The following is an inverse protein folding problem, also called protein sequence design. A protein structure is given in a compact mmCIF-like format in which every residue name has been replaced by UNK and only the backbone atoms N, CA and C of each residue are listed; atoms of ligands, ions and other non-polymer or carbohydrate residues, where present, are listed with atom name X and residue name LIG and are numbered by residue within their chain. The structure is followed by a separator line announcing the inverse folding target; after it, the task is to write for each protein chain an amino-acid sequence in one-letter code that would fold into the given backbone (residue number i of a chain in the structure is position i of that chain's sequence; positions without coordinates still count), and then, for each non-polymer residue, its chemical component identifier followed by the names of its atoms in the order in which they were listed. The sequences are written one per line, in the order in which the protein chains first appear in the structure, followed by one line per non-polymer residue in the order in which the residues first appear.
data_IF_406819030737
#
_entry.id   IF_406819030737
#
_cell.length_a   1.000
_cell.length_b   1.000
_cell.length_c   1.000
_cell.angle_alpha   90.00
_cell.angle_beta   90.00
_cell.angle_gamma   90.00
#
_symmetry.space_group_name_H-M   'P 1'
#
loop_
_entity.id
_entity.type
_entity.pdbx_description
1 polymer ?
#
# COMPACT_ATOMS: atom_id res chain seq x y z
N UNK A 1 3.94 -19.55 -10.64
CA UNK A 1 3.87 -18.43 -11.49
C UNK A 1 3.87 -17.47 -10.50
N UNK A 2 3.46 -15.83 -11.14
CA UNK A 2 3.09 -14.87 -10.82
C UNK A 2 2.35 -14.18 -12.10
N UNK A 3 1.15 -13.41 -11.37
CA UNK A 3 0.74 -12.57 -12.31
C UNK A 3 0.66 -11.08 -12.30
N UNK A 4 1.37 -10.35 -13.05
CA UNK A 4 1.17 -8.94 -12.33
C UNK A 4 2.66 -8.52 -11.89
N UNK A 5 3.53 -7.96 -12.60
CA UNK A 5 5.35 -7.25 -12.47
C UNK A 5 5.27 -6.16 -11.57
N UNK A 6 3.98 -5.67 -10.66
CA UNK A 6 3.75 -4.63 -10.11
C UNK A 6 4.77 -4.51 -8.73
N UNK A 7 4.45 -3.62 -7.85
CA UNK A 7 5.61 -4.00 -6.58
C UNK A 7 4.80 -5.16 -5.96
N UNK A 8 3.79 -5.50 -5.88
CA UNK A 8 3.49 -7.11 -5.24
C UNK A 8 4.13 -8.15 -5.55
N UNK A 9 3.66 -8.08 -7.10
CA UNK A 9 4.63 -9.19 -7.73
C UNK A 9 6.29 -9.34 -7.61
N UNK A 10 6.74 -8.22 -7.74
CA UNK A 10 7.97 -8.18 -7.12
C UNK A 10 8.34 -8.51 -6.01
N UNK A 11 7.81 -7.88 -4.78
CA UNK A 11 8.39 -9.04 -3.65
C UNK A 11 7.92 -10.09 -3.63
N UNK A 12 6.74 -10.75 -4.37
CA UNK A 12 6.24 -12.15 -4.28
C UNK A 12 7.46 -13.04 -4.98
N UNK A 13 7.97 -12.66 -6.23
CA UNK A 13 8.91 -12.84 -6.91
C UNK A 13 10.45 -12.65 -6.68
N UNK A 14 10.59 -12.00 -5.44
CA UNK A 14 11.80 -11.51 -4.53
C UNK A 14 11.84 -12.99 -3.49
N UNK A 15 10.58 -12.89 -3.27
CA UNK A 15 10.45 -14.03 -1.76
C UNK A 15 10.49 -15.53 -2.09
N UNK A 16 9.96 -15.83 -3.46
CA UNK A 16 10.07 -17.17 -3.65
C UNK A 16 11.50 -17.81 -4.24
N UNK A 17 11.85 -16.53 -5.43
CA UNK A 17 13.60 -17.05 -5.37
C UNK A 17 14.24 -17.23 -4.85
N UNK A 18 14.42 -16.27 -3.20
CA UNK A 18 15.20 -16.98 -2.38
C UNK A 18 15.04 -18.24 -2.06
N UNK A 19 13.68 -18.35 -1.47
CA UNK A 19 13.30 -20.09 -1.39
C UNK A 19 13.86 -20.76 -2.04
N UNK A 20 14.30 -20.49 -3.51
CA UNK A 20 14.96 -21.60 -4.19
C UNK A 20 13.85 -22.13 -5.41
N UNK A 21 12.63 -21.52 -5.48
CA UNK A 21 11.39 -21.93 -5.94
C UNK A 21 11.98 -21.29 -7.76
N UNK A 22 11.62 -22.02 -8.98
CA UNK A 22 11.61 -21.92 -10.12
C UNK A 22 10.32 -20.57 -9.90
N UNK A 23 10.30 -19.72 -10.21
CA UNK A 23 9.51 -18.73 -11.15
C UNK A 23 9.39 -18.16 -12.04
N UNK A 24 8.01 -18.00 -12.75
CA UNK A 24 7.65 -17.32 -14.00
C UNK A 24 6.67 -15.99 -13.49
N UNK A 25 7.22 -15.53 -13.87
CA UNK A 25 6.61 -13.60 -13.69
C UNK A 25 5.90 -13.32 -15.05
N UNK A 26 4.53 -13.02 -15.28
CA UNK A 26 3.83 -12.39 -16.50
C UNK A 26 3.22 -11.41 -16.06
N UNK A 27 3.02 -10.72 -17.18
CA UNK A 27 2.60 -8.93 -17.15
C UNK A 27 1.73 -8.42 -18.37
N UNK A 28 1.08 -7.98 -18.70
CA UNK A 28 0.57 -7.29 -19.77
C UNK A 28 1.15 -6.00 -20.12
N UNK A 29 1.22 -5.45 -19.42
CA UNK A 29 2.02 -4.14 -19.11
C UNK A 29 3.84 -4.05 -18.79
N UNK A 30 4.26 -3.05 -19.16
CA UNK A 30 5.59 -2.75 -18.68
C UNK A 30 5.97 -2.86 -16.95
N UNK A 31 7.10 -3.76 -16.17
CA UNK A 31 7.29 -3.94 -15.08
C UNK A 31 7.40 -2.50 -13.89
N UNK A 32 5.60 -2.92 -13.33
CA UNK A 32 5.68 -1.41 -12.35
C UNK A 32 4.47 -0.52 -12.96
N UNK A 33 4.60 -0.04 -14.09
CA UNK A 33 3.27 0.08 -14.52
C UNK A 33 2.10 -0.34 -13.91
N UNK A 34 1.06 1.05 -14.10
CA UNK A 34 -0.32 1.13 -13.14
C UNK A 34 -0.19 1.46 -11.81
N UNK A 35 -0.58 1.03 -10.45
CA UNK A 35 -0.24 1.72 -9.21
C UNK A 35 0.38 1.68 -8.79
N UNK A 36 1.73 1.14 -8.94
CA UNK A 36 3.08 0.89 -8.72
C UNK A 36 3.59 2.61 -8.98
N UNK A 37 3.93 2.67 -10.34
CA UNK A 37 4.23 3.95 -10.72
C UNK A 37 3.59 5.12 -10.67
N UNK A 38 2.07 5.54 -9.86
CA UNK A 38 1.09 6.11 -9.63
C UNK A 38 1.29 6.26 -8.34
N UNK A 39 2.08 5.57 -7.53
CA UNK A 39 1.97 5.84 -5.69
C UNK A 39 2.71 6.69 -5.14
N UNK A 40 2.53 7.51 -4.56
CA UNK A 40 2.89 8.80 -3.77
C UNK A 40 4.09 7.92 -2.93
N UNK A 41 4.38 6.49 -2.35
CA UNK A 41 5.61 5.73 -1.64
C UNK A 41 5.43 6.60 -0.34
N UNK A 42 4.40 6.09 0.29
CA UNK A 42 3.96 6.78 2.12
C UNK A 42 4.38 5.16 2.17
N UNK A 43 5.16 4.50 3.08
CA UNK A 43 5.49 3.42 3.16
C UNK A 43 5.03 3.28 5.03
N UNK A 44 3.50 3.85 5.53
CA UNK A 44 3.08 3.72 6.74
C UNK A 44 2.70 2.56 7.27
N UNK A 45 3.00 1.87 8.48
CA UNK A 45 2.40 0.63 8.94
C UNK A 45 1.42 1.29 9.45
N UNK A 46 1.03 2.30 10.11
CA UNK A 46 -0.56 2.86 10.40
C UNK A 46 -1.32 2.54 9.28
N UNK A 47 -2.60 1.51 9.37
CA UNK A 47 -3.64 1.20 8.56
C UNK A 47 -4.80 2.02 8.40
N UNK A 48 -4.96 2.20 7.15
CA UNK A 48 -6.28 3.22 6.56
C UNK A 48 -7.08 3.58 7.49
N UNK A 49 -7.71 1.89 8.13
CA UNK A 49 -8.72 2.24 9.52
C UNK A 49 -7.95 2.23 10.41
N UNK A 50 -8.23 3.62 11.49
CA UNK A 50 -7.92 3.48 13.20
C UNK A 50 -7.89 1.77 13.93
N UNK A 51 -7.25 2.13 14.46
CA UNK A 51 -7.25 0.96 15.79
C UNK A 51 -8.36 0.87 16.53
N UNK A 52 -8.77 1.96 16.70
CA UNK A 52 -10.29 2.10 17.69
C UNK A 52 -11.66 1.08 16.83
N UNK A 53 -11.78 1.98 15.87
CA UNK A 53 -12.59 0.97 14.29
C UNK A 53 -12.30 0.03 14.04
N UNK A 54 -11.03 -0.54 14.10
CA UNK A 54 -10.79 -2.33 13.80
C UNK A 54 -11.24 -3.01 15.01
N UNK A 55 -10.82 -2.24 16.12
CA UNK A 55 -10.85 -3.21 17.57
C UNK A 55 -12.52 -3.72 17.91
N UNK A 56 -13.35 -2.33 17.08
CA UNK A 56 -14.98 -2.42 17.33
C UNK A 56 -15.35 -3.71 16.21
N UNK A 57 -14.99 -3.67 15.25
CA UNK A 57 -15.27 -4.50 13.86
C UNK A 57 -15.21 -5.91 14.69
N UNK A 58 -13.63 -6.23 15.03
CA UNK A 58 -13.17 -7.55 15.08
C UNK A 58 -12.33 -7.95 16.59
N UNK A 59 -12.50 -7.29 17.43
CA UNK A 59 -11.64 -6.83 18.94
C UNK A 59 -10.48 -7.18 19.23
N UNK A 60 -10.30 -6.53 20.09
CA UNK A 60 -8.79 -5.93 20.36
C UNK A 60 -7.77 -6.63 19.76
N UNK A 61 -7.53 -8.01 20.49
CA UNK A 61 -6.59 -8.95 19.74
C UNK A 61 -6.51 -9.12 18.75
N UNK A 62 -7.43 -8.91 17.76
CA UNK A 62 -7.15 -9.03 15.99
C UNK A 62 -7.08 -8.09 15.36
N UNK A 63 -7.37 -6.63 15.83
CA UNK A 63 -7.01 -5.68 15.26
C UNK A 63 -5.61 -5.22 15.57
N UNK A 64 -5.15 -5.81 16.70
CA UNK A 64 -3.68 -5.84 17.06
C UNK A 64 -2.64 -6.24 16.52
N UNK A 65 -3.15 -7.65 16.02
CA UNK A 65 -2.61 -8.42 15.48
C UNK A 65 -1.83 -7.93 14.02
N UNK A 66 -3.45 -7.11 13.45
CA UNK A 66 -3.05 -6.51 11.87
C UNK A 66 -2.21 -5.44 12.00
N UNK A 67 -2.33 -4.32 12.87
CA UNK A 67 -1.37 -3.40 13.09
C UNK A 67 0.03 -3.85 12.98
N UNK A 68 0.36 -4.91 14.39
CA UNK A 68 1.27 -5.07 14.78
C UNK A 68 2.21 -5.99 13.04
N UNK A 69 1.22 -6.74 12.41
CA UNK A 69 1.89 -7.09 11.26
C UNK A 69 2.32 -6.48 10.49
N UNK A 70 1.49 -5.39 10.40
CA UNK A 70 1.91 -4.21 9.57
C UNK A 70 2.86 -3.66 9.74
N UNK A 71 3.45 -3.04 11.19
CA UNK A 71 4.35 -2.65 11.44
C UNK A 71 5.78 -3.29 11.17
N UNK A 72 6.07 -4.55 11.25
CA UNK A 72 6.31 -5.43 11.04
C UNK A 72 7.05 -5.86 9.61
N UNK A 73 5.85 -5.41 8.72
CA UNK A 73 6.05 -5.55 7.12
C UNK A 73 6.70 -4.58 7.03
N UNK A 74 6.87 -3.14 7.56
CA UNK A 74 7.83 -2.10 7.46
C UNK A 74 9.05 -2.72 7.46
N UNK A 75 8.99 -2.85 8.94
CA UNK A 75 10.32 -3.46 9.33
C UNK A 75 11.27 -4.69 8.60
N UNK A 76 10.33 -5.09 7.99
CA UNK A 76 10.72 -6.16 7.07
C UNK A 76 11.51 -5.97 5.83
N UNK A 77 10.55 -4.77 5.02
CA UNK A 77 11.10 -4.56 4.42
C UNK A 77 12.40 -3.49 4.24
N UNK A 78 12.29 -2.53 5.24
CA UNK A 78 13.51 -2.14 5.57
C UNK A 78 14.66 -2.90 5.51
N UNK A 79 14.69 -4.15 6.33
CA UNK A 79 15.69 -4.97 6.21
C UNK A 79 16.07 -5.71 5.08
N UNK A 80 15.17 -6.08 4.53
CA UNK A 80 15.53 -7.28 3.05
C UNK A 80 16.26 -5.80 2.04
N UNK A 81 15.57 -4.62 2.02
CA UNK A 81 16.32 -3.81 1.17
C UNK A 81 18.03 -3.23 1.41
N UNK A 82 18.37 -3.08 3.34
CA UNK A 82 19.45 -3.30 3.44
C UNK A 82 20.32 -4.08 3.25
N UNK A 83 19.70 -5.73 3.54
CA UNK A 83 20.83 -6.87 3.21
C UNK A 83 20.96 -7.48 1.51
N UNK A 84 20.09 -7.02 1.19
CA UNK A 84 20.20 -6.78 -0.50
C UNK A 84 21.24 -5.85 -1.28
N UNK A 85 20.88 -4.64 -0.85
CA UNK A 85 21.66 -2.91 -1.24
C UNK A 85 21.43 -2.90 -2.42
N UNK A 86 19.55 -3.35 -2.83
CA UNK A 86 19.37 -2.88 -3.80
C UNK A 86 18.70 -1.10 -3.97
N UNK A 87 18.74 -0.80 -5.29
CA UNK A 87 18.37 0.75 -5.52
C UNK A 87 17.22 0.69 -5.23
N UNK A 88 16.63 1.87 -4.26
CA UNK A 88 15.22 2.20 -3.77
C UNK A 88 14.75 3.42 -3.30
N UNK A 89 15.73 4.07 -2.92
CA UNK A 89 15.89 6.01 -2.41
C UNK A 89 15.15 5.49 -0.98
N UNK A 90 15.30 4.34 -0.57
CA UNK A 90 14.26 4.27 0.65
C UNK A 90 14.83 4.79 2.12
N UNK A 91 13.92 5.53 2.73
CA UNK A 91 14.52 6.25 3.72
C UNK A 91 13.56 5.83 4.60
N UNK A 92 14.35 5.86 6.26
CA UNK A 92 13.16 5.60 7.05
C UNK A 92 12.57 7.06 7.85
N UNK A 93 11.29 7.36 8.03
CA UNK A 93 10.33 8.28 8.30
C UNK A 93 9.64 8.17 9.85
N UNK A 94 9.67 9.22 10.22
CA UNK A 94 8.76 9.30 11.15
C UNK A 94 7.15 9.87 10.00
N UNK A 95 5.97 9.51 11.14
CA UNK A 95 4.53 9.40 10.42
C UNK A 95 4.27 10.57 11.21
N UNK A 96 3.27 11.28 11.26
CA UNK A 96 2.85 12.41 11.81
C UNK A 96 0.91 12.21 11.74
N UNK A 97 0.40 11.70 12.25
CA UNK A 97 -1.04 11.60 11.80
C UNK A 97 -1.76 12.91 12.68
N UNK A 98 -2.65 13.65 12.14
CA UNK A 98 -2.67 15.37 12.57
C UNK A 98 -4.29 14.82 12.36
N UNK A 99 -5.16 15.77 13.76
CA UNK A 99 -6.11 16.13 13.76
C UNK A 99 -7.14 17.02 12.48
N UNK A 100 -8.03 16.99 12.07
CA UNK A 100 -8.59 17.96 11.59
C UNK A 100 -9.91 18.39 12.19
N UNK A 101 -10.52 19.22 12.22
CA UNK A 101 -11.41 19.74 13.06
C UNK A 101 -11.59 19.87 14.65
N UNK A 102 -12.91 18.85 14.52
CA UNK A 102 -12.87 18.20 15.86
C UNK A 102 -12.36 16.53 16.35
N UNK A 103 -11.76 15.95 15.11
CA UNK A 103 -10.83 14.91 15.45
C UNK A 103 -10.11 14.51 16.66
N UNK A 104 -9.87 15.24 17.68
CA UNK A 104 -8.63 15.38 18.66
C UNK A 104 -8.85 14.64 19.58
N UNK A 105 -10.17 14.27 19.96
CA UNK A 105 -10.84 13.36 20.90
C UNK A 105 -10.54 11.76 20.50
N UNK A 106 -11.12 11.88 19.37
CA UNK A 106 -10.67 10.50 18.33
C UNK A 106 -9.45 10.28 18.45
N UNK A 107 -8.30 10.88 18.44
CA UNK A 107 -6.78 10.75 17.92
C UNK A 107 -6.48 10.75 19.43
N UNK A 108 -6.92 11.18 20.71
CA UNK A 108 -6.39 10.73 21.87
C UNK A 108 -7.05 9.13 21.85
N UNK A 109 -8.21 8.95 21.69
CA UNK A 109 -8.45 7.61 22.02
C UNK A 109 -8.18 6.52 21.50
N UNK A 110 -7.93 6.78 19.91
CA UNK A 110 -6.52 5.87 19.24
C UNK A 110 -5.02 5.70 20.04
N UNK A 111 -4.77 6.82 19.84
CA UNK A 111 -3.50 6.69 21.34
C UNK A 111 -3.10 6.20 22.26
N UNK A 112 -4.29 6.30 23.09
CA UNK A 112 -4.57 5.07 23.93
C UNK A 112 -4.38 3.60 23.66
N UNK A 113 -5.38 3.73 22.62
CA UNK A 113 -5.60 1.95 22.28
C UNK A 113 -4.04 1.96 21.64
N UNK A 114 -3.21 2.50 21.13
CA UNK A 114 -2.19 2.21 20.09
C UNK A 114 -0.97 1.88 21.84
N UNK A 115 -1.03 2.89 22.45
CA UNK A 115 0.02 2.79 23.61
C UNK A 115 -0.32 1.39 24.05
N UNK A 116 -1.76 1.18 24.33
CA UNK A 116 -2.23 -0.37 25.20
C UNK A 116 -1.65 -1.33 24.47
N UNK A 117 -1.30 -1.67 23.32
CA UNK A 117 -1.46 -2.40 22.37
C UNK A 117 0.19 -2.42 22.00
N UNK A 118 1.05 -1.52 22.38
CA UNK A 118 2.16 -1.43 22.76
C UNK A 118 3.22 -1.49 21.70
N UNK A 119 2.31 -0.13 20.38
CA UNK A 119 2.61 0.37 19.24
C UNK A 119 3.01 1.84 19.64
N UNK A 120 4.25 2.11 18.68
CA UNK A 120 5.19 3.23 18.77
C UNK A 120 4.36 4.54 18.37
N UNK A 121 4.47 5.42 19.19
CA UNK A 121 3.89 6.91 18.63
C UNK A 121 3.74 7.47 20.55
N UNK A 122 3.15 8.77 20.35
CA UNK A 122 3.50 9.93 21.04
C UNK A 122 2.10 10.56 20.47
N UNK A 123 1.76 11.46 21.39
CA UNK A 123 0.53 12.46 21.13
C UNK A 123 1.05 13.48 21.70
N UNK A 124 0.48 14.52 20.63
CA UNK A 124 1.28 16.00 21.15
C UNK A 124 0.08 16.95 20.84
N UNK A 125 -0.41 17.83 21.45
CA UNK A 125 -1.20 19.11 21.36
C UNK A 125 -0.94 19.98 20.62
N UNK A 126 -1.51 20.91 20.70
CA UNK A 126 -1.70 21.69 19.82
C UNK A 126 -0.15 22.61 20.19
N UNK A 127 0.38 23.23 21.25
CA UNK A 127 1.59 24.14 21.75
C UNK A 127 3.05 22.77 21.15
N UNK A 128 2.80 21.50 21.65
CA UNK A 128 3.56 20.27 21.60
C UNK A 128 4.14 20.25 19.67
N UNK A 129 2.61 20.50 19.51
CA UNK A 129 3.25 20.37 17.70
C UNK A 129 3.42 21.43 17.07
N UNK A 130 2.72 22.79 17.42
CA UNK A 130 3.42 24.07 16.39
C UNK A 130 5.07 24.54 17.13
N UNK A 131 5.27 23.99 18.26
CA UNK A 131 6.70 24.10 18.45
C UNK A 131 8.14 23.40 18.19
N UNK A 132 7.27 21.71 18.13
CA UNK A 132 8.46 21.01 17.49
C UNK A 132 8.28 20.81 15.85
N UNK A 133 6.91 21.00 15.40
CA UNK A 133 7.11 20.79 13.49
C UNK A 133 6.63 22.02 12.99
N UNK A 134 6.39 23.44 13.87
CA UNK A 134 5.38 24.46 13.31
C UNK A 134 4.44 24.91 12.51
N UNK A 135 3.11 23.22 13.11
CA UNK A 135 2.03 22.70 12.18
C UNK A 135 0.86 23.70 13.28
N UNK A 136 -0.05 24.12 12.81
CA UNK A 136 -1.10 25.27 13.53
C UNK A 136 -2.19 23.46 13.60
N UNK A 137 -2.19 22.84 13.91
CA UNK A 137 -3.10 21.20 14.54
C UNK A 137 -3.65 21.55 15.55
N UNK A 138 -4.71 20.93 16.05
CA UNK A 138 -5.90 20.91 17.64
C UNK A 138 -4.89 19.19 18.58
N UNK A 139 -4.00 18.57 17.74
CA UNK A 139 -3.49 17.28 17.84
C UNK A 139 -2.76 16.93 17.01
N UNK A 140 -1.82 15.74 17.56
CA UNK A 140 -1.13 14.98 16.39
C UNK A 140 -0.51 13.33 17.40
N UNK A 141 -0.67 12.60 16.36
CA UNK A 141 0.20 11.24 17.22
C UNK A 141 1.38 11.26 16.01
N UNK A 142 2.62 11.54 16.46
CA UNK A 142 3.56 11.38 15.87
C UNK A 142 4.00 9.51 16.16
N UNK A 143 4.58 9.23 15.05
CA UNK A 143 5.13 7.35 15.43
C UNK A 143 6.15 7.38 14.59
N UNK A 144 7.33 6.64 15.04
CA UNK A 144 8.25 6.01 14.33
C UNK A 144 7.64 4.47 13.23
N UNK A 145 9.00 4.27 12.73
CA UNK A 145 9.03 2.74 12.33
C UNK A 145 8.62 3.09 10.76
N UNK A 146 8.24 4.30 10.19
CA UNK A 146 7.54 4.58 8.84
C UNK A 146 8.24 4.76 7.82
N UNK A 147 8.44 4.73 6.68
CA UNK A 147 9.61 4.98 5.35
C UNK A 147 8.78 5.61 4.13
N UNK A 148 9.67 6.22 3.21
CA UNK A 148 9.41 6.47 2.40
C UNK A 148 10.41 5.92 1.17
N UNK A 149 9.90 5.75 -0.18
CA UNK A 149 10.84 5.25 -1.70
C UNK A 149 10.76 5.72 -2.48
N UNK A 150 11.58 5.48 -3.26
CA UNK A 150 10.97 5.33 -5.06
C UNK A 150 10.38 3.97 -5.79
N UNK A 151 9.09 4.00 -5.51
CA UNK A 151 8.04 2.67 -5.78
C UNK A 151 8.61 2.43 -7.20
N UNK A 152 8.82 2.62 -7.73
CA UNK A 152 8.68 2.19 -9.63
C UNK A 152 10.45 1.72 -9.50
N UNK A 153 11.42 2.36 -8.70
CA UNK A 153 12.95 2.23 -8.61
C UNK A 153 12.68 0.97 -8.11
N UNK A 154 12.07 0.31 -6.28
CA UNK A 154 12.00 -0.46 -5.71
C UNK A 154 11.37 -1.78 -6.38
N UNK A 155 10.56 -1.72 -7.33
CA UNK A 155 9.75 -2.95 -7.85
C UNK A 155 10.52 -3.09 -9.26
N UNK A 156 11.54 -2.22 -9.49
CA UNK A 156 12.54 -2.73 -10.77
C UNK A 156 13.18 -3.61 -10.27
N UNK A 157 14.10 -2.97 -9.31
CA UNK A 157 14.87 -3.69 -8.60
C UNK A 157 14.89 -4.98 -7.76
N UNK A 158 13.81 -5.04 -7.27
CA UNK A 158 13.24 -6.45 -6.82
C UNK A 158 13.47 -7.23 -7.74
N UNK A 159 12.65 -6.97 -8.94
CA UNK A 159 12.56 -7.88 -10.64
C UNK A 159 13.48 -8.37 -10.39
N UNK A 160 14.80 -7.12 -11.14
CA UNK A 160 16.04 -7.50 -11.14
C UNK A 160 16.76 -8.33 -10.24
N UNK A 161 16.61 -8.02 -8.90
CA UNK A 161 16.85 -9.41 -8.03
C UNK A 161 16.61 -10.80 -8.46
N UNK A 162 15.08 -10.67 -8.68
CA UNK A 162 14.65 -12.14 -9.06
C UNK A 162 14.97 -12.70 -10.11
N UNK A 163 15.14 -12.08 -11.09
CA UNK A 163 15.40 -12.10 -12.41
C UNK A 163 17.35 -13.06 -12.37
N UNK A 164 17.76 -12.09 -11.35
CA UNK A 164 19.52 -12.48 -11.67
C UNK A 164 19.29 -13.95 -10.64
N UNK A 165 18.23 -14.31 -9.85
CA UNK A 165 18.23 -15.25 -8.98
C UNK A 165 17.47 -16.49 -9.99
N UNK A 166 17.44 -16.36 -11.40
CA UNK A 166 16.85 -17.55 -12.15
C UNK A 166 15.41 -17.29 -12.18
N UNK A 167 14.59 -16.43 -11.88
CA UNK A 167 12.97 -16.02 -12.26
C UNK A 167 12.95 -15.52 -14.25
N UNK A 168 12.48 -15.79 -14.75
CA UNK A 168 11.68 -15.46 -15.95
C UNK A 168 10.56 -14.75 -15.97
N UNK A 169 10.74 -13.44 -16.94
CA UNK A 169 9.63 -12.84 -16.98
C UNK A 169 9.02 -12.22 -18.29
N UNK A 170 7.73 -12.11 -18.77
CA UNK A 170 7.12 -12.73 -20.34
C UNK A 170 6.04 -11.19 -20.42
N UNK A 171 6.14 -10.68 -21.32
CA UNK A 171 5.08 -9.83 -21.43
C UNK A 171 4.13 -10.61 -22.01
N UNK A 172 2.57 -11.18 -21.54
CA UNK A 172 1.73 -11.20 -21.81
C UNK A 172 0.24 -11.14 -21.08
N UNK A 173 -0.55 -11.45 -21.59
CA UNK A 173 -2.12 -11.13 -20.70
C UNK A 173 -2.62 -12.26 -20.51
N UNK A 174 -2.75 -13.09 -19.09
CA UNK A 174 -3.05 -14.25 -18.41
C UNK A 174 -5.10 -14.14 -18.62
N UNK A 175 -5.73 -14.54 -19.27
CA UNK A 175 -6.69 -14.54 -19.40
C UNK A 175 -7.31 -15.27 -18.97
N UNK A 176 -7.29 -16.99 -18.57
CA UNK A 176 -8.20 -17.96 -18.13
C UNK A 176 -6.96 -18.51 -17.00
N UNK A 177 -7.88 -19.22 -16.04
CA UNK A 177 -7.01 -20.13 -14.75
C UNK A 177 -7.84 -21.39 -14.98
N UNK A 178 -7.34 -22.41 -14.75
CA UNK A 178 -7.75 -23.75 -14.85
C UNK A 178 -6.93 -24.91 -13.56
N UNK A 179 -7.77 -24.19 -12.24
CA UNK A 179 -7.21 -25.01 -11.08
C UNK A 179 -7.66 -26.50 -11.02
N UNK A 180 -8.30 -26.97 -12.30
CA UNK A 180 -8.99 -28.52 -11.91
C UNK A 180 -7.66 -29.67 -11.95
N UNK A 181 -6.40 -29.80 -12.06
CA UNK A 181 -5.75 -30.22 -12.72
C UNK A 181 -4.87 -30.53 -10.94
N UNK A 182 -3.48 -30.98 -11.07
CA UNK A 182 -2.72 -31.23 -9.97
C UNK A 182 -1.95 -29.94 -10.15
N UNK A 183 -2.03 -28.81 -10.91
CA UNK A 183 -0.97 -27.78 -11.40
C UNK A 183 -2.40 -27.09 -11.80
N UNK A 184 -2.13 -25.55 -11.79
CA UNK A 184 -2.99 -24.66 -12.46
C UNK A 184 -2.48 -24.48 -13.92
N UNK A 185 -3.59 -24.99 -14.97
CA UNK A 185 -3.32 -24.14 -16.23
C UNK A 185 -3.60 -22.67 -16.10
N UNK A 186 -2.81 -21.71 -16.95
CA UNK A 186 -2.70 -20.45 -17.10
C UNK A 186 -3.09 -20.54 -18.81
N UNK A 187 -3.86 -19.71 -19.13
CA UNK A 187 -4.38 -19.43 -20.50
C UNK A 187 -3.64 -18.18 -20.45
N UNK A 188 -3.28 -17.73 -21.85
CA UNK A 188 -2.82 -16.20 -22.49
C UNK A 188 -3.49 -16.20 -23.42
N UNK A 189 -3.42 -14.47 -23.80
CA UNK A 189 -4.30 -13.77 -25.20
C UNK A 189 -4.07 -14.06 -26.60
N UNK A 190 -2.40 -15.10 -26.76
CA UNK A 190 -1.71 -15.81 -27.64
C UNK A 190 -2.22 -17.05 -27.72
N UNK A 191 -2.86 -17.56 -27.07
CA UNK A 191 -3.15 -19.04 -27.28
C UNK A 191 -2.43 -20.08 -26.71
N UNK A 192 -1.69 -19.45 -26.13
CA UNK A 192 -0.91 -20.59 -25.09
C UNK A 192 -1.08 -20.84 -23.56
N UNK A 193 -0.55 -21.45 -23.35
CA UNK A 193 -0.49 -22.20 -21.53
C UNK A 193 0.14 -22.23 -21.23
N UNK A 194 0.32 -22.11 -19.80
CA UNK A 194 1.59 -22.34 -18.58
C UNK A 194 0.91 -23.50 -17.79
N UNK A 195 1.33 -24.64 -17.62
CA UNK A 195 1.07 -25.43 -15.91
C UNK A 195 2.12 -24.64 -15.01
N UNK A 196 1.41 -24.52 -13.42
CA UNK A 196 2.17 -24.15 -12.59
C UNK A 196 1.24 -24.33 -11.27
N UNK A 197 2.56 -25.12 -10.18
CA UNK A 197 1.98 -25.85 -8.99
C UNK A 197 1.49 -24.83 -8.48
N UNK A 198 2.13 -23.79 -8.27
CA UNK A 198 0.87 -22.19 -7.68
C UNK A 198 1.25 -21.35 -8.46
N UNK A 199 -0.02 -20.58 -8.44
CA UNK A 199 -0.23 -19.07 -8.93
C UNK A 199 -0.38 -18.04 -8.42
N UNK A 200 0.26 -17.38 -8.09
CA UNK A 200 0.19 -15.63 -7.50
C UNK A 200 -0.48 -14.77 -8.24
N UNK A 201 -2.01 -14.38 -7.98
CA UNK A 201 -2.34 -13.07 -8.81
C UNK A 201 -1.82 -11.58 -7.72
N UNK A 202 -1.47 -10.86 -8.47
CA UNK A 202 -0.68 -9.73 -7.82
C UNK A 202 -1.03 -8.71 -9.00
N UNK A 203 -2.58 -8.73 -9.86
CA UNK A 203 -2.53 -7.68 -10.99
C UNK A 203 -2.87 -6.27 -10.57
N UNK A 204 -2.91 -5.25 -9.03
CA UNK A 204 -3.14 -4.87 -8.42
C UNK A 204 -5.03 -4.21 -8.30
N UNK A 205 -5.29 -3.72 -9.00
CA UNK A 205 -7.00 -3.52 -8.89
C UNK A 205 -7.83 -4.11 -9.87
N UNK A 206 -7.12 -4.83 -10.80
CA UNK A 206 -7.54 -5.50 -11.93
C UNK A 206 -7.63 -6.97 -11.56
N UNK A 207 -8.66 -7.52 -10.44
CA UNK A 207 -8.78 -8.54 -9.96
C UNK A 207 -10.07 -9.69 -11.06
N UNK A 208 -8.82 -10.69 -11.65
CA UNK A 208 -9.53 -11.69 -12.44
C UNK A 208 -10.43 -12.40 -12.08
N UNK A 209 -11.75 -12.43 -12.79
CA UNK A 209 -13.04 -13.19 -12.27
C UNK A 209 -12.92 -14.55 -11.46
N UNK A 210 -11.45 -15.12 -11.58
CA UNK A 210 -11.66 -16.32 -10.20
C UNK A 210 -11.67 -16.34 -8.95
N UNK A 211 -11.31 -14.44 -8.97
CA UNK A 211 -11.15 -14.19 -7.41
C UNK A 211 -12.57 -13.69 -7.10
N UNK A 212 -13.17 -13.40 -6.08
CA UNK A 212 -14.16 -13.03 -5.72
C UNK A 212 -14.07 -12.22 -4.21
N UNK A 213 -14.47 -11.23 -3.68
CA UNK A 213 -14.80 -10.61 -2.76
C UNK A 213 -15.66 -9.95 -2.50
N UNK A 214 -16.48 -9.79 -1.16
CA UNK A 214 -17.25 -9.04 -1.00
C UNK A 214 -16.86 -7.35 -0.36
N UNK A 215 -15.84 -7.76 0.10
CA UNK A 215 -15.77 -6.75 0.91
C UNK A 215 -14.55 -5.46 -0.22
N UNK A 216 -14.31 -5.99 -1.47
CA UNK A 216 -13.75 -4.77 -2.14
C UNK A 216 -14.35 -4.30 -2.64
N UNK A 217 -13.24 -2.71 -2.70
CA UNK A 217 -13.74 -1.72 -3.35
C UNK A 217 -12.92 -0.96 -4.12
N UNK A 218 -12.57 -0.27 -5.08
CA UNK A 218 -12.25 0.52 -6.00
C UNK A 218 -12.24 1.71 -5.69
N UNK A 219 -11.14 2.51 -5.73
CA UNK A 219 -11.71 4.35 -5.96
C UNK A 219 -10.09 4.86 -6.43
N UNK A 220 -10.59 6.01 -6.73
CA UNK A 220 -9.31 7.13 -7.31
C UNK A 220 -9.15 7.95 -6.64
N UNK A 221 -7.56 8.43 -6.58
CA UNK A 221 -6.87 9.47 -6.43
C UNK A 221 -6.23 9.98 -7.15
N UNK A 222 -5.78 11.30 -6.59
CA UNK A 222 -5.41 12.41 -7.00
C UNK A 222 -4.11 12.57 -6.51
N UNK A 223 -2.82 13.15 -6.94
CA UNK A 223 -1.16 13.98 -6.40
C UNK A 223 -0.98 14.77 -7.61
N UNK A 224 -0.57 15.50 -6.56
CA UNK A 224 0.69 16.51 -7.31
C UNK A 224 2.15 16.41 -6.64
N UNK A 225 3.25 16.74 -7.22
CA UNK A 225 4.47 17.22 -6.97
C UNK A 225 4.76 18.46 -7.26
N UNK A 226 5.10 19.45 -6.00
CA UNK A 226 5.88 20.91 -6.26
C UNK A 226 7.34 20.84 -6.73
N UNK A 227 7.43 22.19 -7.62
CA UNK A 227 9.05 22.00 -7.82
C UNK A 227 9.67 21.83 -6.62
N UNK A 228 11.19 21.82 -6.60
CA UNK A 228 12.05 21.74 -6.03
C UNK A 228 11.69 22.72 -4.56
N UNK A 229 11.60 22.79 -3.71
CA UNK A 229 12.16 23.91 -2.61
C UNK A 229 12.51 23.65 -0.88
N UNK A 230 14.17 22.70 -0.91
CA UNK A 230 14.35 22.10 0.01
C UNK A 230 14.45 22.96 1.67
N UNK A 231 14.33 24.05 1.24
CA UNK A 231 14.32 25.22 2.14
C UNK A 231 13.14 25.73 2.85
N UNK A 232 12.00 25.30 1.97
CA UNK A 232 10.85 25.05 2.26
C UNK A 232 9.57 23.62 3.38
N UNK A 233 10.41 22.79 3.14
CA UNK A 233 10.26 21.43 3.90
C UNK A 233 10.07 21.92 5.02
N UNK A 234 8.60 21.13 6.20
CA UNK A 234 8.88 20.96 7.18
C UNK A 234 9.53 19.95 7.77
N UNK A 235 9.88 20.18 9.10
CA UNK A 235 11.25 19.62 9.80
C UNK A 235 11.39 18.13 9.66
N UNK A 236 12.68 17.39 9.62
CA UNK A 236 12.78 15.91 9.25
C UNK A 236 12.33 15.21 7.92
N UNK A 237 10.91 16.34 7.37
CA UNK A 237 10.36 15.64 6.24
C UNK A 237 9.62 15.04 6.32
N UNK A 238 8.90 14.33 7.96
CA UNK A 238 8.14 13.33 8.53
C UNK A 238 6.74 13.31 7.32
N UNK A 239 6.49 12.46 7.24
CA UNK A 239 5.75 11.46 6.67
C UNK A 239 3.97 12.30 7.37
N UNK A 240 3.07 13.28 6.47
CA UNK A 240 1.79 13.53 7.06
C UNK A 240 0.74 12.92 6.83
N UNK A 241 -0.60 12.85 7.21
CA UNK A 241 -1.69 12.42 6.75
C UNK A 241 -2.86 12.94 8.05
N UNK A 242 -4.18 12.90 7.36
CA UNK A 242 -5.42 13.63 8.73
C UNK A 242 -6.28 12.58 8.51
N UNK A 243 -6.50 12.88 9.97
CA UNK A 243 -7.84 11.78 10.42
C UNK A 243 -9.10 12.48 9.95
N UNK A 244 -9.35 12.44 8.60
CA UNK A 244 -10.38 12.85 8.13
C UNK A 244 -11.07 11.68 7.15
N UNK A 245 -12.03 11.86 6.77
CA UNK A 245 -12.53 11.07 5.59
C UNK A 245 -12.36 11.99 4.44
N UNK A 246 -12.48 13.38 3.83
CA UNK A 246 -11.63 13.74 3.30
C UNK A 246 -9.98 14.18 3.19
N UNK A 247 -9.40 13.20 3.13
CA UNK A 247 -8.00 13.46 4.54
C UNK A 247 -6.80 13.86 2.70
N UNK A 248 -5.86 14.66 3.33
CA UNK A 248 -4.48 14.81 2.72
C UNK A 248 -3.54 13.88 3.75
N UNK A 249 -2.75 13.67 2.38
CA UNK A 249 -1.36 12.98 2.78
C UNK A 249 -0.24 13.72 1.87
N UNK A 250 0.99 13.71 2.70
CA UNK A 250 2.20 14.15 2.28
C UNK A 250 3.16 14.26 2.66
N UNK A 251 4.17 14.09 1.72
CA UNK A 251 6.21 13.91 2.22
C UNK A 251 6.97 14.39 1.21
N UNK A 252 8.35 14.28 1.74
CA UNK A 252 9.07 14.83 0.94
C UNK A 252 9.90 14.31 0.16
N UNK A 253 11.07 14.64 -0.83
CA UNK A 253 11.65 13.78 -1.84
C UNK A 253 13.00 14.45 -1.15
N UNK A 254 14.56 13.48 -1.54
CA UNK A 254 15.67 14.14 -1.64
C UNK A 254 15.83 15.23 -2.02
N UNK A 255 15.34 15.34 -3.44
CA UNK A 255 15.46 17.24 -3.57
C UNK A 255 14.45 18.22 -3.36
N UNK A 256 13.77 17.67 -2.28
CA UNK A 256 12.89 18.52 -1.45
C UNK A 256 11.57 19.20 -2.55
N UNK A 257 11.29 18.44 -2.95
CA UNK A 257 9.70 18.45 -3.75
C UNK A 257 8.65 18.02 -2.49
N UNK A 258 7.83 18.50 -2.34
CA UNK A 258 6.40 18.13 -1.45
C UNK A 258 5.60 17.45 -3.06
N UNK A 259 5.21 15.77 -1.86
CA UNK A 259 4.39 15.16 -2.72
C UNK A 259 2.92 15.56 -1.41
N UNK A 260 1.93 15.78 -2.63
CA UNK A 260 0.58 15.71 -1.99
C UNK A 260 -0.62 14.97 -2.80
N UNK A 261 -1.08 14.38 -1.79
CA UNK A 261 -2.36 13.22 -2.70
C UNK A 261 -3.65 13.25 -1.40
N UNK A 262 -4.86 12.92 -1.98
CA UNK A 262 -5.72 12.78 -1.56
C UNK A 262 -7.04 13.51 -2.41
N UNK A 263 -8.23 14.01 -2.43
CA UNK A 263 -9.31 14.39 -3.00
C UNK A 263 -9.98 12.96 -3.73
N UNK A 264 -9.84 11.92 -2.37
CA UNK A 264 -10.35 10.86 -3.54
C UNK A 264 -11.44 10.44 -3.72
N UNK A 265 -11.84 9.62 -4.60
CA UNK A 265 -13.53 9.09 -5.11
C UNK A 265 -13.59 8.11 -4.79
N UNK A 266 -14.55 7.31 -4.28
CA UNK A 266 -15.22 6.12 -4.01
C UNK A 266 -16.07 5.53 -4.98
N UNK A 267 -16.01 6.58 -6.00
CA UNK A 267 -17.20 6.37 -7.25
C UNK A 267 -16.52 5.52 -8.28
N UNK A 268 -16.71 4.33 -9.01
CA UNK A 268 -16.03 3.67 -10.11
C UNK A 268 -15.93 5.26 -11.38
N UNK A 269 -14.61 5.66 -11.54
CA UNK A 269 -14.14 6.62 -12.84
C UNK A 269 -13.69 5.45 -13.96
N UNK A 270 -14.26 6.00 -15.01
CA UNK A 270 -13.18 5.39 -16.11
C UNK A 270 -12.04 6.47 -16.08
N UNK A 271 -10.57 5.62 -16.57
CA UNK A 271 -9.60 6.39 -16.35
C UNK A 271 -9.58 7.52 -17.69
N UNK A 272 -10.03 7.71 -18.11
CA UNK A 272 -10.35 8.87 -19.33
C UNK A 272 -10.93 9.71 -18.67
N UNK A 273 -12.17 9.56 -17.80
CA UNK A 273 -12.76 10.61 -16.99
C UNK A 273 -12.00 10.76 -15.97
N UNK A 274 -11.18 10.60 -15.08
CA UNK A 274 -10.62 10.18 -14.10
C UNK A 274 -9.43 11.23 -14.04
N UNK A 275 -8.52 10.88 -15.21
CA UNK A 275 -7.62 11.96 -15.84
C UNK A 275 -8.03 13.38 -16.28
N UNK A 276 -9.00 13.54 -16.59
CA UNK A 276 -9.89 14.91 -17.25
C UNK A 276 -10.10 15.76 -15.44
N UNK A 277 -10.42 15.36 -14.49
CA UNK A 277 -10.06 16.01 -13.02
C UNK A 277 -8.93 16.38 -12.73
N UNK A 278 -8.11 15.74 -13.05
CA UNK A 278 -6.34 16.20 -13.05
C UNK A 278 -6.45 17.78 -12.45
N UNK A 279 -6.54 18.26 -13.87
CA UNK A 279 -6.25 20.23 -13.15
C UNK A 279 -6.93 20.75 -12.27
N UNK A 280 -8.72 20.18 -12.09
CA UNK A 280 -9.60 20.44 -11.05
C UNK A 280 -8.83 20.22 -9.17
N UNK A 281 -8.60 18.76 -9.26
CA UNK A 281 -8.06 17.56 -8.66
C UNK A 281 -7.03 18.38 -7.90
N UNK A 282 -5.70 18.81 -8.94
CA UNK A 282 -4.37 18.97 -8.18
C UNK A 282 -4.52 20.98 -8.06
N UNK A 283 -5.52 21.51 -8.50
CA UNK A 283 -5.93 23.25 -7.34
C UNK A 283 -6.14 22.80 -6.35
N UNK A 284 -7.41 21.80 -6.25
CA UNK A 284 -7.81 21.75 -4.56
C UNK A 284 -6.88 21.15 -3.47
N UNK A 285 -5.62 20.51 -4.27
CA UNK A 285 -4.73 19.93 -3.16
C UNK A 285 -3.31 21.34 -2.88
N UNK A 286 -3.40 21.79 -4.07
CA UNK A 286 -2.35 23.01 -3.36
C UNK A 286 -2.95 23.74 -3.07
N UNK A 287 -4.25 24.22 -3.17
CA UNK A 287 -4.75 24.88 -2.03
C UNK A 287 -4.91 24.36 -0.43
N UNK A 288 -4.91 23.02 -0.31
CA UNK A 288 -4.86 22.23 0.68
C UNK A 288 -3.49 22.03 1.27
N UNK A 289 -2.07 21.81 0.39
CA UNK A 289 -1.48 22.66 1.01
C UNK A 289 -0.58 23.49 1.21
N UNK A 290 -0.81 24.81 0.98
CA UNK A 290 -0.91 25.81 1.40
C UNK A 290 -1.40 26.33 2.98
N UNK A 291 -3.00 25.68 2.94
CA UNK A 291 -3.34 25.77 4.48
C UNK A 291 -2.79 24.96 5.50
N UNK A 292 -2.54 23.75 5.17
CA UNK A 292 -1.35 23.11 5.88
C UNK A 292 0.12 23.33 6.36
N UNK A 293 0.37 23.87 5.30
CA UNK A 293 2.23 24.90 4.96
C UNK A 293 2.01 25.73 4.72
N UNK A 294 2.13 26.98 5.30
CA UNK A 294 1.91 27.97 4.82
C UNK A 294 3.46 28.52 4.20
N UNK A 295 4.52 28.37 4.97
CA UNK A 295 5.44 28.05 3.94
C UNK A 295 5.69 27.30 2.33
N UNK A 296 5.27 26.45 2.06
CA UNK A 296 5.34 25.64 0.73
C UNK A 296 5.03 26.81 -0.22
N UNK A 297 5.61 27.01 -1.67
CA UNK A 297 5.87 27.17 -2.95
C UNK A 297 4.40 26.18 -3.12
N UNK A 298 3.55 26.47 -4.06
CA UNK A 298 2.60 25.62 -4.65
C UNK A 298 2.71 25.90 -6.19
N UNK A 299 3.60 25.68 -6.58
CA UNK A 299 4.04 25.69 -8.40
C UNK A 299 3.93 24.33 -8.31
N UNK A 300 3.33 23.73 -9.48
CA UNK A 300 2.94 22.16 -9.28
C UNK A 300 3.78 22.03 -10.91
N UNK A 301 4.90 21.09 -10.70
CA UNK A 301 5.68 20.66 -11.76
C UNK A 301 5.03 19.10 -12.25
N UNK A 302 4.28 18.07 -11.35
CA UNK A 302 3.73 17.32 -11.69
C UNK A 302 1.80 16.89 -11.04
N UNK A 303 1.15 16.31 -12.28
CA UNK A 303 0.55 16.01 -11.52
C UNK A 303 -0.02 14.49 -12.43
N UNK A 304 -1.33 14.19 -11.22
CA UNK A 304 -1.34 12.56 -11.44
C UNK A 304 -2.75 12.03 -11.19
N UNK A 305 -2.73 10.90 -11.57
CA UNK A 305 -4.25 9.89 -11.13
C UNK A 305 -4.00 8.81 -10.92
N UNK A 306 -4.62 8.16 -10.13
CA UNK A 306 -4.51 6.81 -9.85
C UNK A 306 -5.91 6.14 -9.47
N UNK A 307 -5.55 4.40 -9.22
CA UNK A 307 -6.87 4.31 -9.38
C UNK A 307 -6.00 2.80 -8.32
N UNK A 308 -6.76 2.80 -7.22
CA UNK A 308 -6.33 1.70 -6.06
C UNK A 308 -7.79 1.08 -5.79
N UNK A 309 -6.88 -0.20 -5.10
CA UNK A 309 -8.34 -1.16 -4.51
C UNK A 309 -8.42 -1.07 -2.83
N UNK A 310 -9.41 -0.79 -2.76
CA UNK A 310 -9.55 -1.01 -1.28
C UNK A 310 -10.85 -1.90 -0.26
N UNK A 311 -10.62 -2.29 0.86
CA UNK A 311 -11.72 -2.65 1.45
C UNK A 311 -12.55 -2.14 2.32
N UNK A 312 -14.08 -2.69 2.86
CA UNK A 312 -14.54 -2.06 3.69
C UNK A 312 -14.18 -1.60 4.67
N UNK A 313 -13.67 -2.78 5.36
CA UNK A 313 -12.55 -3.08 6.78
C UNK A 313 -11.01 -2.43 6.63
N UNK A 314 -10.86 -2.04 6.05
CA UNK A 314 -9.31 -1.31 5.47
C UNK A 314 -8.42 -2.23 5.76
N UNK A 315 -8.26 -3.97 6.20
CA UNK A 315 -7.87 -5.16 5.87
C UNK A 315 -7.74 -5.22 4.68
N UNK A 316 -6.52 -6.12 4.46
CA UNK A 316 -6.01 -6.48 3.13
C UNK A 316 -6.56 -7.47 2.93
N UNK A 317 -6.59 -8.44 1.29
CA UNK A 317 -7.27 -9.62 0.94
C UNK A 317 -5.80 -10.36 0.90
N UNK A 318 -5.45 -11.28 1.54
CA UNK A 318 -4.53 -12.20 0.95
C UNK A 318 -4.56 -14.04 1.46
N UNK A 319 -4.25 -14.63 0.42
CA UNK A 319 -4.25 -16.02 0.84
C UNK A 319 -4.78 -16.66 -0.58
N UNK A 320 -5.07 -18.00 0.20
CA UNK A 320 -5.60 -19.06 -1.29
C UNK A 320 -7.08 -18.45 -1.54
N UNK A 321 -7.25 -18.58 -2.80
CA UNK A 321 -8.46 -18.07 -3.65
C UNK A 321 -9.72 -19.36 -3.15
N UNK A 322 -10.96 -19.13 -2.67
CA UNK A 322 -11.37 -19.85 -2.31
C UNK A 322 -11.96 -21.27 -3.74
N UNK A 323 -12.15 -22.20 -3.40
CA UNK A 323 -12.39 -23.26 -4.50
C UNK A 323 -10.95 -23.02 -5.96
N UNK A 324 -10.28 -22.68 -5.51
CA UNK A 324 -9.36 -22.22 -6.65
C UNK A 324 -8.00 -22.92 -5.83
N UNK A 325 -8.09 -24.39 -5.98
CA UNK A 325 -6.67 -24.98 -5.32
C UNK A 325 -5.34 -24.36 -6.25
N UNK A 326 -4.33 -24.20 -5.13
CA UNK A 326 -3.25 -23.67 -6.11
C UNK A 326 -2.63 -22.47 -6.71
N UNK A 327 -3.81 -21.61 -6.61
CA UNK A 327 -4.48 -20.13 -6.63
C UNK A 327 -4.24 -19.18 -5.10
N UNK A 328 -3.33 -18.28 -5.54
CA UNK A 328 -3.67 -17.25 -4.08
C UNK A 328 -3.50 -16.29 -4.79
N UNK A 329 -3.50 -14.99 -3.60
CA UNK A 329 -4.30 -13.88 -4.29
C UNK A 329 -3.60 -12.79 -3.19
N UNK A 330 -3.51 -11.81 -3.91
CA UNK A 330 -3.04 -10.37 -2.66
C UNK A 330 -3.62 -8.89 -3.25
N UNK A 331 -5.07 -8.45 -2.68
CA UNK A 331 -5.22 -7.58 -3.15
C UNK A 331 -5.79 -6.35 -1.71
N UNK A 332 -6.58 -5.61 -2.49
CA UNK A 332 -7.71 -4.42 -1.06
C UNK A 332 -6.28 -3.87 0.28
N UNK A 333 -4.74 -3.52 -0.74
CA UNK A 333 -4.79 -2.63 0.35
C UNK A 333 -4.81 -1.10 0.69
N UNK A 334 -5.35 -0.58 0.09
CA UNK A 334 -6.19 0.83 0.36
C UNK A 334 -4.32 1.58 0.12
N UNK A 335 -4.32 2.50 1.28
CA UNK A 335 -3.39 3.55 0.78
C UNK A 335 -1.92 2.64 1.32
N UNK A 336 -2.30 1.76 2.08
CA UNK A 336 -0.64 0.83 2.65
C UNK A 336 -0.01 0.14 1.46
N UNK A 337 -0.67 0.25 0.09
CA UNK A 337 -0.20 -0.67 -0.71
C UNK A 337 1.12 -1.65 -0.95
N UNK A 338 2.55 -0.62 -0.88
CA UNK A 338 3.55 -1.31 -0.55
C UNK A 338 3.89 -2.08 0.61
N UNK A 339 3.46 -1.53 1.93
CA UNK A 339 3.66 -2.51 3.35
C UNK A 339 2.50 -3.98 3.46
N UNK A 340 1.72 -3.81 2.69
CA UNK A 340 0.82 -4.87 2.63
C UNK A 340 0.92 -6.10 1.40
N UNK A 341 1.60 -5.47 0.29
CA UNK A 341 2.48 -6.18 -0.76
C UNK A 341 3.89 -6.93 0.05
N UNK A 342 4.00 -6.18 0.88
CA UNK A 342 5.52 -7.30 1.74
C UNK A 342 5.29 -8.18 2.33
N UNK A 343 4.38 -7.62 2.96
CA UNK A 343 3.05 -8.90 4.02
C UNK A 343 2.93 -10.38 3.08
N UNK A 344 1.98 -9.99 2.23
CA UNK A 344 1.57 -10.45 0.99
C UNK A 344 2.58 -11.77 0.82
N UNK A 345 3.52 -11.46 0.25
CA UNK A 345 4.74 -11.91 -0.47
C UNK A 345 5.15 -12.74 0.59
N UNK A 346 5.71 -12.43 2.27
CA UNK A 346 5.93 -13.28 3.12
C UNK A 346 4.67 -14.55 3.42
N UNK A 347 3.56 -14.00 3.37
CA UNK A 347 2.59 -15.00 4.23
C UNK A 347 2.08 -15.85 2.93
N UNK A 348 2.00 -15.80 1.69
CA UNK A 348 2.23 -16.71 0.22
C UNK A 348 3.55 -17.60 0.24
N UNK A 349 4.23 -16.77 -0.05
CA UNK A 349 5.76 -17.40 0.44
C UNK A 349 5.91 -18.58 1.63
N UNK A 350 5.37 -18.12 2.66
CA UNK A 350 5.25 -19.47 3.78
C UNK A 350 3.85 -20.24 3.70
N UNK A 351 3.10 -19.76 2.97
CA UNK A 351 1.96 -20.94 2.61
C UNK A 351 2.34 -22.11 1.25
N UNK A 352 3.00 -21.36 -0.03
CA UNK A 352 3.69 -22.14 -0.74
C UNK A 352 4.50 -23.53 -0.59
N UNK A 353 5.17 -23.17 0.84
CA UNK A 353 6.90 -23.64 1.77
C UNK A 353 5.79 -24.49 2.61
N UNK A 354 4.54 -24.62 3.00
CA UNK A 354 3.55 -25.70 3.64
C UNK A 354 3.77 -25.03 5.02
N UNK A 355 4.22 -23.86 5.74
CA UNK A 355 3.50 -23.08 6.67
C UNK A 355 2.31 -22.54 6.90
N UNK A 356 2.29 -22.22 7.74
CA UNK A 356 0.37 -21.81 8.17
C UNK A 356 0.69 -20.46 9.21
N UNK A 357 -0.34 -19.35 9.02
CA UNK A 357 -0.48 -18.10 9.92
C UNK A 357 -2.02 -17.84 10.37
N UNK A 358 -1.64 -17.16 11.82
CA UNK A 358 -3.33 -16.95 12.22
C UNK A 358 -3.84 -15.56 10.90
N UNK A 359 -2.63 -14.72 10.81
CA UNK A 359 -2.99 -13.90 9.74
C UNK A 359 -3.81 -14.13 8.23
N UNK A 360 -3.99 -15.02 7.93
CA UNK A 360 -4.61 -15.86 6.94
C UNK A 360 -5.95 -15.75 7.01
N UNK A 361 -6.34 -15.93 8.86
CA UNK A 361 -8.15 -16.23 8.41
C UNK A 361 -7.93 -14.74 8.76
N UNK A 362 -7.67 -13.72 9.10
CA UNK A 362 -7.72 -12.28 9.45
C UNK A 362 -7.67 -11.54 8.18
N UNK A 363 -6.91 -12.04 7.02
CA UNK A 363 -6.79 -11.51 5.48
C UNK A 363 -7.36 -12.43 4.74
N UNK A 364 -8.34 -13.24 5.00
CA UNK A 364 -9.05 -14.39 4.05
C UNK A 364 -10.01 -13.07 2.78
N UNK A 365 -9.93 -14.04 1.82
CA UNK A 365 -11.16 -12.94 0.51
C UNK A 365 -12.16 -13.51 0.93
N UNK A 366 -12.59 -14.33 1.37
CA UNK A 366 -14.45 -14.74 1.77
C UNK A 366 -14.29 -14.70 2.99
N UNK A 367 -13.76 -13.66 3.70
CA UNK A 367 -14.02 -13.38 5.53
C UNK A 367 -15.23 -12.53 5.29
N UNK A 368 -15.95 -12.45 5.98
CA UNK A 368 -17.33 -11.90 6.42
C UNK A 368 -16.85 -10.85 6.67
N UNK A 369 -16.73 -9.66 6.00
CA UNK A 369 -16.05 -7.92 6.60
C UNK A 369 -17.50 -7.26 6.79
N UNK A 370 -17.70 -6.86 8.06
CA UNK A 370 -19.03 -6.21 8.72
C UNK A 370 -20.52 -7.07 7.99
N UNK A 371 -20.73 -8.30 9.01
CA UNK A 371 -22.10 -8.72 8.46
C UNK A 371 -23.13 -7.11 9.19
N UNK A 372 -23.80 -6.63 8.57
CA UNK A 372 -24.83 -5.69 8.37
C UNK A 372 -24.57 -5.24 9.91
N UNK A 373 -24.71 -3.79 10.06
CA UNK A 373 -25.49 -3.13 10.98
C UNK A 373 -26.17 -1.56 10.02
#
# INVERSE_FOLDING_TARGET
MIVGAGITGALVAERLTRQGLDVVIVDREHPGHGSTAASTSMLLWEIDRPLVELAAIYGFERAVRAYRASLAAVTGLLSLVRSTNIPSEIRTKRSLYLATGSSAAELRDEHRLRSRAGLPGDFLDHGQLLEIFGMARAAAIVSSGAADADPLQLARSLLRLAVARGARSFDAEATAFDPAGAAVTVGFDNDREIAARAVVLATGYAMPDIVHSRVQAVSSSWAIATAPQPQNIWKDGVLIWECAKDYLYARTTPEGRIIVGGEDSDEIIEPDARDRLIPQKSRALAKRLAALWPFAETEIDYCWAGTFDTTRDGLPLIGPVPGAKGVYAAYGYGGNGITFSYLAAQLIGDLIAGASSPLLDDFALDRDGMAGH
#
